data_IF_421394440492
#
_entry.id   IF_421394440492
#
_cell.length_a   1.000
_cell.length_b   1.000
_cell.length_c   1.000
_cell.angle_alpha   90.00
_cell.angle_beta   90.00
_cell.angle_gamma   90.00
#
_symmetry.space_group_name_H-M   'P 1'
#
loop_
_entity.id
_entity.type
_entity.pdbx_description
1 polymer ?
#
# COMPACT_ATOMS: atom_id res chain seq x y z
N UNK A 1 -16.15 6.41 4.49
CA UNK A 1 -15.09 5.50 3.96
C UNK A 1 -15.24 5.73 2.86
N UNK A 2 -14.28 5.97 1.61
CA UNK A 2 -14.43 5.93 0.04
C UNK A 2 -12.99 4.89 0.02
N UNK A 3 -13.36 3.38 -0.72
CA UNK A 3 -12.21 2.85 -1.37
C UNK A 3 -11.89 2.36 -2.90
N UNK A 4 -10.79 3.10 -2.87
CA UNK A 4 -10.37 2.78 -4.40
C UNK A 4 -9.43 1.41 -4.23
N UNK A 5 -10.14 0.17 -5.23
CA UNK A 5 -9.61 -1.14 -5.51
C UNK A 5 -8.65 -0.55 -6.56
N UNK A 6 -7.71 -1.04 -6.39
CA UNK A 6 -6.75 -0.94 -7.78
C UNK A 6 -5.85 -2.33 -8.15
N UNK A 7 -6.74 -3.31 -9.43
CA UNK A 7 -6.53 -4.02 -10.11
C UNK A 7 -5.43 -4.11 -11.23
N UNK A 8 -5.02 -5.15 -11.89
CA UNK A 8 -4.71 -5.28 -13.24
C UNK A 8 -4.76 -6.41 -13.91
N UNK A 9 -4.58 -6.70 -14.87
CA UNK A 9 -4.36 -8.01 -15.46
C UNK A 9 -3.19 -8.79 -15.77
N UNK A 10 -1.98 -8.01 -15.45
CA UNK A 10 -0.33 -8.68 -15.52
C UNK A 10 -0.02 -8.14 -14.19
N UNK A 11 1.39 -8.63 -13.52
CA UNK A 11 2.16 -8.76 -12.84
C UNK A 11 3.01 -7.70 -13.02
N UNK A 12 3.62 -7.27 -12.06
CA UNK A 12 4.69 -5.74 -12.27
C UNK A 12 4.36 -4.85 -13.38
N UNK A 13 3.10 -4.39 -13.63
CA UNK A 13 2.15 -3.37 -13.83
C UNK A 13 2.23 -2.22 -13.48
N UNK A 14 2.81 -1.59 -12.54
CA UNK A 14 3.13 0.14 -12.00
C UNK A 14 2.36 0.07 -10.87
N UNK A 15 0.92 -1.26 -10.63
CA UNK A 15 0.23 -0.59 -9.37
C UNK A 15 -0.05 0.31 -8.34
N UNK A 16 1.44 -0.24 -7.24
CA UNK A 16 1.95 0.10 -6.02
C UNK A 16 2.32 1.72 -6.54
N UNK A 17 2.79 1.66 -7.65
CA UNK A 17 3.29 3.65 -8.15
C UNK A 17 2.26 4.32 -8.23
N UNK A 18 1.50 3.79 -9.38
CA UNK A 18 -0.10 4.60 -9.31
C UNK A 18 -0.69 5.02 -7.84
N UNK A 19 -0.68 3.94 -7.04
CA UNK A 19 -1.57 4.11 -5.60
C UNK A 19 -0.47 4.77 -4.58
N UNK A 20 0.57 5.52 -4.85
CA UNK A 20 1.36 6.18 -4.26
C UNK A 20 1.33 7.53 -4.75
N UNK A 21 1.03 7.70 -6.34
CA UNK A 21 0.66 9.20 -6.98
C UNK A 21 -0.70 9.32 -6.33
N UNK A 22 -1.76 8.37 -6.33
CA UNK A 22 -2.89 8.59 -5.79
C UNK A 22 -3.65 9.56 -4.44
N UNK A 23 -2.29 8.36 -3.31
CA UNK A 23 -2.24 8.72 -1.90
C UNK A 23 -1.48 9.88 -1.57
N UNK A 24 -0.66 10.18 -2.89
CA UNK A 24 0.22 11.78 -2.17
C UNK A 24 -0.88 13.00 -2.37
N UNK A 25 -1.20 13.05 -3.92
CA UNK A 25 -2.28 13.51 -4.52
C UNK A 25 -3.56 13.91 -3.21
N UNK A 26 -4.52 12.60 -3.03
CA UNK A 26 -4.93 12.95 -1.77
C UNK A 26 -5.02 13.63 -0.61
N UNK A 27 -3.50 13.59 0.16
CA UNK A 27 -3.06 13.94 1.41
C UNK A 27 -2.57 15.63 0.97
N UNK A 28 -2.15 15.77 -0.46
CA UNK A 28 -2.21 17.39 -0.53
C UNK A 28 -3.65 17.89 -0.22
N UNK A 29 -5.23 17.25 -1.15
CA UNK A 29 -5.70 17.81 -1.03
C UNK A 29 -6.49 17.83 0.24
N UNK A 30 -5.96 17.13 1.50
CA UNK A 30 -6.14 17.64 2.59
C UNK A 30 -7.08 16.52 3.22
N UNK A 31 -7.00 15.04 2.73
CA UNK A 31 -7.61 14.12 2.85
C UNK A 31 -6.87 12.95 3.97
N UNK A 32 -7.30 12.23 5.09
CA UNK A 32 -7.05 10.56 5.52
C UNK A 32 -6.84 10.07 4.09
N UNK A 33 -5.69 8.95 4.42
CA UNK A 33 -5.13 8.70 3.70
C UNK A 33 -5.18 6.82 4.61
N UNK A 34 -5.26 5.71 3.88
CA UNK A 34 -4.89 4.61 4.55
C UNK A 34 -4.74 3.76 3.31
N UNK A 35 -3.58 2.64 3.38
CA UNK A 35 -3.50 1.64 2.32
C UNK A 35 -3.16 0.06 2.78
N UNK A 36 -3.84 -0.83 1.96
CA UNK A 36 -4.22 -2.32 2.19
C UNK A 36 -4.25 -2.54 1.38
N UNK A 37 -3.09 -3.89 1.26
CA UNK A 37 -2.61 -4.89 -0.56
C UNK A 37 -3.36 -6.04 -0.05
N UNK A 38 -4.89 -6.49 -0.01
CA UNK A 38 -5.55 -7.43 0.47
C UNK A 38 -5.34 -8.70 -0.44
N UNK A 39 -4.24 -9.10 -1.19
CA UNK A 39 -3.52 -10.44 -2.02
C UNK A 39 -2.18 -10.23 -1.92
N UNK A 40 -1.76 -10.62 -0.91
CA UNK A 40 -0.23 -10.71 -1.33
C UNK A 40 0.32 -11.97 -1.60
N UNK A 41 1.04 -12.11 -3.48
CA UNK A 41 1.68 -13.37 -3.34
C UNK A 41 2.91 -13.23 -3.60
N UNK A 42 3.61 -12.83 -1.85
CA UNK A 42 5.31 -12.49 -2.11
C UNK A 42 5.33 -11.93 -0.95
N UNK A 43 5.18 -13.06 -0.03
CA UNK A 43 5.45 -12.84 1.98
C UNK A 43 6.27 -13.03 2.30
N UNK A 44 7.21 -11.87 2.90
CA UNK A 44 8.73 -12.06 3.18
C UNK A 44 8.48 -11.92 5.01
N UNK A 45 9.54 -12.96 5.54
CA UNK A 45 9.42 -12.90 7.04
C UNK A 45 10.54 -11.51 7.51
N UNK A 46 10.32 -10.64 7.98
CA UNK A 46 11.13 -9.49 8.36
C UNK A 46 10.28 -9.56 9.89
N UNK A 47 11.90 -9.58 10.68
CA UNK A 47 11.72 -9.85 12.39
C UNK A 47 10.41 -10.68 13.15
N UNK A 48 10.78 -12.14 11.78
CA UNK A 48 9.13 -12.75 12.80
C UNK A 48 7.95 -12.47 11.94
N UNK A 49 7.61 -11.67 12.03
CA UNK A 49 6.48 -11.25 11.07
C UNK A 49 6.41 -11.83 9.33
N UNK A 50 5.27 -11.65 8.66
CA UNK A 50 5.43 -12.23 7.28
C UNK A 50 4.48 -10.48 6.92
N UNK A 51 5.60 -9.59 6.38
CA UNK A 51 5.12 -8.60 6.10
C UNK A 51 5.04 -8.56 4.51
N UNK A 52 4.66 -7.80 4.18
CA UNK A 52 4.24 -7.44 2.33
C UNK A 52 5.33 -6.57 1.91
N UNK A 53 6.35 -6.80 1.24
CA UNK A 53 7.20 -5.12 0.59
C UNK A 53 6.53 -4.01 0.83
N UNK A 54 5.21 -4.75 -0.57
CA UNK A 54 4.37 -2.76 -1.28
C UNK A 54 4.31 -2.47 0.20
N UNK A 55 3.38 -3.36 0.99
CA UNK A 55 2.73 -2.57 2.20
C UNK A 55 3.40 -2.33 3.24
N UNK A 56 4.72 -2.56 3.29
CA UNK A 56 5.51 -1.36 4.13
C UNK A 56 6.14 -0.63 3.37
N UNK A 57 6.29 -0.21 2.09
CA UNK A 57 7.11 0.46 1.62
C UNK A 57 5.65 1.72 1.46
N UNK A 58 4.45 1.46 1.57
CA UNK A 58 3.54 1.99 1.14
C UNK A 58 3.25 2.97 2.91
N UNK A 59 3.52 2.05 3.58
CA UNK A 59 3.15 2.27 4.83
C UNK A 59 4.52 3.79 5.15
N UNK A 60 5.79 3.37 4.74
CA UNK A 60 7.06 4.66 4.92
C UNK A 60 6.44 6.11 3.91
N UNK A 61 6.30 5.64 2.69
CA UNK A 61 5.94 6.51 1.95
C UNK A 61 4.83 7.41 1.98
N UNK A 62 3.51 7.14 2.76
CA UNK A 62 2.40 7.51 3.06
C UNK A 62 2.42 8.32 4.49
N UNK A 63 3.29 7.60 5.43
CA UNK A 63 3.76 8.10 6.52
C UNK A 63 2.23 7.70 7.59
N UNK A 64 2.40 6.33 7.45
CA UNK A 64 1.19 5.62 8.37
C UNK A 64 1.77 5.43 9.38
N UNK A 65 1.09 5.71 10.60
CA UNK A 65 1.49 5.25 11.94
C UNK A 65 1.27 3.53 12.11
N UNK A 66 -0.09 3.13 11.61
CA UNK A 66 -0.53 1.45 11.89
C UNK A 66 0.40 1.15 11.09
N UNK A 67 1.07 -0.04 11.87
CA UNK A 67 1.22 -0.93 10.83
C UNK A 67 0.69 -1.68 10.19
N UNK A 68 1.56 -2.46 9.09
CA UNK A 68 0.75 -3.15 7.97
C UNK A 68 0.78 -4.39 8.67
N UNK A 69 -0.53 -4.82 8.40
CA UNK A 69 -1.41 -5.83 8.93
C UNK A 69 -0.49 -7.15 8.26
N UNK A 70 -0.91 -8.26 9.12
CA UNK A 70 -0.05 -9.79 8.61
C UNK A 70 -0.71 -10.01 7.54
#
# INVERSE_FOLDING_TARGET
MRALYVTSTGIFSGKTALCVGLGRRMQQDGFEVGYMKPVSTIARRIKGRIVDEDALFMSEVLGLSEPPDE
#
